data_IF_674426672862
#
_entry.id   IF_674426672862
#
_cell.length_a   1.000
_cell.length_b   1.000
_cell.length_c   1.000
_cell.angle_alpha   90.00
_cell.angle_beta   90.00
_cell.angle_gamma   90.00
#
_symmetry.space_group_name_H-M   'P 1'
#
loop_
_entity.id
_entity.type
_entity.pdbx_description
1 polymer ?
#
# COMPACT_ATOMS: atom_id res chain seq x y z
N UNK A 1 6.10 2.90 -2.75
CA UNK A 1 7.27 2.36 -2.60
C UNK A 1 7.54 1.67 -4.47
N UNK A 2 8.36 1.66 -4.53
CA UNK A 2 8.75 0.55 -6.16
C UNK A 2 9.93 -0.14 -5.82
N UNK A 3 9.77 -1.20 -6.80
CA UNK A 3 10.33 -2.65 -6.65
C UNK A 3 11.15 -2.43 -8.05
N UNK A 4 12.47 -2.66 -8.29
CA UNK A 4 13.41 -2.79 -9.75
C UNK A 4 13.82 -4.80 -9.85
N UNK A 5 13.26 -4.89 -10.94
CA UNK A 5 13.11 -6.16 -11.42
C UNK A 5 14.48 -5.83 -12.38
N UNK A 6 15.64 -6.71 -12.55
CA UNK A 6 16.92 -6.21 -13.39
C UNK A 6 17.18 -7.72 -13.84
N UNK A 7 17.05 -8.60 -15.05
CA UNK A 7 17.46 -9.80 -15.65
C UNK A 7 16.36 -10.63 -15.78
N UNK A 8 15.83 -11.67 -16.81
CA UNK A 8 14.94 -12.56 -16.48
C UNK A 8 13.85 -12.63 -15.86
N UNK A 9 12.77 -11.43 -15.93
CA UNK A 9 11.94 -10.71 -15.39
C UNK A 9 10.39 -11.53 -15.79
N UNK A 10 10.07 -12.55 -14.94
CA UNK A 10 9.01 -12.61 -15.11
C UNK A 10 7.44 -12.06 -14.27
N UNK A 11 6.16 -12.09 -14.98
CA UNK A 11 5.00 -11.64 -14.35
C UNK A 11 3.76 -12.18 -15.03
N UNK A 12 2.85 -12.89 -14.54
CA UNK A 12 1.75 -13.48 -14.40
C UNK A 12 0.60 -12.91 -13.65
N UNK A 13 -0.56 -12.17 -14.15
CA UNK A 13 -1.21 -11.57 -13.19
C UNK A 13 -2.62 -11.75 -13.97
N UNK A 14 -4.08 -11.97 -13.21
CA UNK A 14 -5.15 -11.73 -13.86
C UNK A 14 -6.09 -10.66 -14.29
N UNK A 15 -6.35 -10.27 -15.34
CA UNK A 15 -7.32 -8.93 -15.60
C UNK A 15 -8.81 -9.31 -15.52
N UNK A 16 -9.57 -8.32 -14.80
CA UNK A 16 -10.36 -8.28 -14.14
C UNK A 16 -11.02 -7.05 -15.20
N UNK A 17 -12.85 -7.31 -15.70
CA UNK A 17 -13.45 -6.16 -15.58
C UNK A 17 -14.12 -5.11 -14.66
N UNK A 18 -14.92 -4.13 -15.01
CA UNK A 18 -15.30 -3.40 -14.01
C UNK A 18 -16.25 -3.87 -13.28
N UNK A 19 -16.88 -4.79 -13.44
CA UNK A 19 -17.84 -5.71 -12.44
C UNK A 19 -16.63 -7.49 -12.01
N UNK A 20 -15.85 -6.67 -11.96
CA UNK A 20 -14.95 -7.98 -11.04
C UNK A 20 -14.80 -9.46 -12.26
N UNK A 21 -14.79 -9.63 -13.17
CA UNK A 21 -15.35 -10.56 -14.37
C UNK A 21 -14.35 -11.11 -14.66
N UNK A 22 -13.39 -12.20 -14.63
CA UNK A 22 -12.07 -12.52 -14.87
C UNK A 22 -11.99 -11.96 -16.66
N UNK A 23 -11.43 -11.32 -17.07
CA UNK A 23 -11.07 -11.22 -18.76
C UNK A 23 -10.70 -12.11 -19.50
N UNK A 24 -9.06 -12.27 -18.63
CA UNK A 24 -7.97 -13.36 -18.76
C UNK A 24 -6.65 -13.50 -17.88
N UNK A 25 -5.60 -13.63 -18.49
CA UNK A 25 -4.52 -13.27 -17.55
C UNK A 25 -3.67 -13.22 -18.62
N UNK A 26 -2.74 -12.20 -18.35
CA UNK A 26 -1.47 -11.74 -19.32
C UNK A 26 -0.27 -12.13 -18.12
N UNK A 27 0.53 -12.79 -19.39
CA UNK A 27 1.68 -13.36 -18.97
C UNK A 27 2.98 -12.74 -20.17
N UNK A 28 3.90 -12.05 -19.25
CA UNK A 28 5.21 -11.29 -19.41
C UNK A 28 6.14 -11.63 -19.29
N UNK A 29 7.07 -12.32 -20.07
CA UNK A 29 8.78 -11.63 -19.94
C UNK A 29 9.28 -10.87 -20.43
N UNK A 30 10.53 -10.53 -19.20
CA UNK A 30 11.43 -9.14 -19.89
C UNK A 30 12.51 -9.27 -19.51
N UNK A 31 13.53 -8.15 -19.88
CA UNK A 31 14.95 -8.34 -19.59
C UNK A 31 14.52 -7.20 -18.43
N UNK A 32 13.94 -6.36 -18.18
CA UNK A 32 13.87 -5.32 -17.11
C UNK A 32 12.27 -4.82 -16.85
N UNK A 33 11.95 -4.94 -15.13
CA UNK A 33 10.32 -4.09 -15.37
C UNK A 33 10.83 -3.67 -14.01
N UNK A 34 9.61 -2.57 -13.63
CA UNK A 34 9.44 -1.87 -12.03
C UNK A 34 8.42 -2.09 -11.68
N UNK A 35 8.28 -2.16 -10.57
CA UNK A 35 6.93 -2.59 -10.38
C UNK A 35 6.47 -1.31 -8.76
N UNK A 36 5.50 -0.68 -9.41
CA UNK A 36 4.99 0.61 -8.18
C UNK A 36 3.63 0.22 -7.23
N UNK A 37 4.21 0.39 -6.18
CA UNK A 37 3.19 -0.03 -5.09
C UNK A 37 2.53 1.24 -4.59
N UNK A 38 1.12 0.74 -4.20
CA UNK A 38 0.57 2.22 -3.44
C UNK A 38 -0.36 1.28 -2.11
N UNK A 39 -0.51 1.56 -0.88
CA UNK A 39 -1.01 0.51 -0.01
C UNK A 39 -0.98 -1.15 -0.12
N UNK A 40 0.32 -1.35 0.05
CA UNK A 40 0.42 -2.53 -0.08
C UNK A 40 -0.10 -3.66 -1.51
N UNK A 41 -0.64 -2.79 -2.49
CA UNK A 41 -1.55 -2.98 -3.27
C UNK A 41 0.13 -2.63 -4.95
N UNK A 42 -0.40 -3.69 -5.91
CA UNK A 42 0.17 -3.09 -6.86
C UNK A 42 -0.36 -2.36 -7.25
N UNK A 43 0.14 -1.13 -8.14
CA UNK A 43 -0.47 -0.19 -8.33
C UNK A 43 -0.46 0.28 -10.07
N UNK A 44 1.14 -0.27 -10.48
CA UNK A 44 1.72 0.33 -11.72
C UNK A 44 2.53 -1.07 -11.82
N UNK A 45 2.44 -1.91 -12.86
CA UNK A 45 3.30 -2.46 -13.52
C UNK A 45 4.33 -1.61 -15.36
N UNK A 46 5.42 -1.42 -14.94
CA UNK A 46 6.50 -0.51 -16.53
C UNK A 46 7.13 -1.93 -16.50
N UNK A 47 7.15 -2.34 -18.02
CA UNK A 47 8.45 -3.07 -18.50
C UNK A 47 8.86 -2.66 -19.74
N UNK A 48 10.45 -2.77 -19.25
CA UNK A 48 11.23 -1.78 -20.08
C UNK A 48 11.98 -2.92 -21.31
N UNK A 49 12.21 -2.22 -22.15
CA UNK A 49 12.92 -2.68 -23.52
C UNK A 49 11.75 -3.54 -24.49
N UNK A 50 12.01 -4.54 -24.79
CA UNK A 50 11.10 -5.74 -25.52
C UNK A 50 10.82 -6.85 -24.67
N UNK A 51 9.59 -6.44 -24.15
CA UNK A 51 8.63 -7.49 -23.54
C UNK A 51 8.27 -8.30 -24.15
N UNK A 52 8.33 -10.01 -24.18
CA UNK A 52 7.38 -10.64 -24.79
C UNK A 52 5.91 -11.39 -23.99
N UNK A 53 4.70 -10.66 -24.49
CA UNK A 53 3.42 -10.90 -23.63
C UNK A 53 2.71 -11.74 -23.78
N UNK A 54 1.93 -12.45 -23.97
CA UNK A 54 0.82 -13.13 -24.32
C UNK A 54 -0.38 -12.86 -23.01
N UNK A 55 -1.22 -12.30 -23.69
CA UNK A 55 -2.58 -12.71 -23.10
C UNK A 55 -3.47 -13.59 -23.08
N UNK A 56 -3.74 -14.99 -22.12
CA UNK A 56 -4.92 -15.91 -22.36
C UNK A 56 -6.06 -15.66 -21.28
N UNK A 57 -7.15 -16.14 -23.12
CA UNK A 57 -8.30 -15.91 -22.00
C UNK A 57 -8.71 -17.25 -21.66
N UNK A 58 -9.90 -16.57 -20.36
CA UNK A 58 -10.08 -17.59 -19.31
C UNK A 58 -10.09 -19.23 -19.29
N UNK A 59 -11.24 -19.22 -20.55
CA UNK A 59 -11.10 -20.61 -20.71
C UNK A 59 -9.79 -21.48 -21.20
N UNK A 60 -9.14 -20.29 -21.63
CA UNK A 60 -7.96 -21.05 -22.09
C UNK A 60 -6.21 -21.67 -21.29
N UNK A 61 -6.55 -21.07 -19.95
CA UNK A 61 -5.50 -20.51 -18.95
C UNK A 61 -5.64 -22.34 -18.24
N UNK A 62 -4.27 -22.81 -18.61
CA UNK A 62 -4.04 -24.60 -17.95
C UNK A 62 -3.92 -24.13 -16.12
N UNK A 63 -3.70 -25.38 -15.63
CA UNK A 63 -3.18 -25.48 -14.39
C UNK A 63 -1.99 -24.51 -13.88
N UNK A 64 -0.69 -25.10 -15.00
CA UNK A 64 0.68 -25.04 -14.70
C UNK A 64 0.69 -23.23 -15.19
N UNK A 65 -0.05 -22.83 -15.99
CA UNK A 65 0.51 -21.35 -16.43
C UNK A 65 -0.05 -20.23 -15.49
N UNK A 66 -0.55 -20.66 -14.27
CA UNK A 66 -1.53 -19.85 -13.13
C UNK A 66 -0.65 -18.98 -12.51
N UNK A 67 0.91 -19.88 -12.60
CA UNK A 67 1.94 -19.62 -11.29
C UNK A 67 3.37 -19.62 -12.18
N UNK A 68 4.20 -19.30 -11.49
CA UNK A 68 5.36 -18.95 -12.40
C UNK A 68 6.26 -20.03 -11.98
N UNK A 69 6.98 -20.65 -12.50
CA UNK A 69 7.80 -21.84 -12.45
C UNK A 69 9.16 -21.89 -11.18
N UNK A 70 8.95 -22.79 -10.55
CA UNK A 70 9.13 -23.18 -9.60
C UNK A 70 8.68 -22.39 -8.02
N UNK A 71 7.39 -21.85 -8.62
CA UNK A 71 6.65 -20.93 -7.46
C UNK A 71 6.28 -22.10 -6.87
N UNK A 72 6.50 -22.14 -5.46
CA UNK A 72 5.46 -22.50 -4.42
C UNK A 72 5.04 -21.54 -3.58
N UNK A 73 3.84 -21.26 -2.70
CA UNK A 73 3.44 -20.84 -1.72
C UNK A 73 3.82 -21.16 -0.45
N UNK A 74 4.93 -20.47 0.17
CA UNK A 74 5.35 -20.70 1.66
C UNK A 74 5.11 -20.05 2.69
N UNK A 75 3.66 -19.71 2.96
CA UNK A 75 3.01 -19.25 3.70
C UNK A 75 2.40 -19.73 5.33
N UNK A 76 2.88 -20.94 5.30
CA UNK A 76 2.82 -21.90 6.72
C UNK A 76 3.83 -21.59 7.43
N UNK A 77 5.15 -20.75 6.70
CA UNK A 77 6.30 -20.85 7.09
C UNK A 77 6.62 -19.65 6.88
N UNK A 78 5.99 -18.67 7.10
CA UNK A 78 5.72 -17.20 7.64
C UNK A 78 6.09 -17.20 9.03
N UNK A 79 7.05 -16.52 9.59
CA UNK A 79 7.46 -15.92 10.54
C UNK A 79 6.19 -15.04 11.68
N UNK A 80 5.94 -15.48 13.14
CA UNK A 80 5.88 -14.18 13.74
C UNK A 80 6.33 -13.29 14.54
N UNK A 81 5.87 -12.60 15.31
CA UNK A 81 6.96 -11.33 15.43
C UNK A 81 7.31 -12.07 16.88
N UNK A 82 7.25 -12.67 17.15
CA UNK A 82 7.73 -13.49 18.38
C UNK A 82 8.55 -14.39 18.31
N UNK A 83 8.61 -15.31 17.35
CA UNK A 83 9.27 -15.87 16.53
C UNK A 83 11.01 -14.99 16.12
N UNK A 84 10.37 -14.24 15.60
CA UNK A 84 11.76 -13.09 15.06
C UNK A 84 12.48 -12.72 16.41
N UNK A 85 11.91 -12.07 17.33
CA UNK A 85 12.66 -11.50 18.63
C UNK A 85 12.83 -12.95 19.50
N UNK A 86 12.69 -13.57 19.55
CA UNK A 86 13.05 -14.84 20.55
C UNK A 86 14.05 -15.63 19.78
N UNK A 87 14.46 -15.69 18.87
CA UNK A 87 15.39 -16.21 17.93
C UNK A 87 16.72 -15.15 17.69
N UNK A 88 16.82 -13.95 17.85
CA UNK A 88 17.61 -13.16 17.69
C UNK A 88 18.19 -12.93 19.02
N UNK A 89 17.62 -13.32 20.50
CA UNK A 89 18.45 -13.17 21.19
C UNK A 89 18.16 -11.78 21.82
N UNK A 90 17.38 -11.16 21.25
CA UNK A 90 17.01 -9.98 21.09
C UNK A 90 16.25 -9.61 22.59
N UNK A 91 16.98 -8.85 23.56
CA UNK A 91 16.32 -8.31 24.67
C UNK A 91 16.09 -7.01 24.74
N UNK A 92 14.84 -6.86 24.27
CA UNK A 92 14.09 -5.25 23.80
C UNK A 92 15.16 -4.23 25.29
N UNK A 93 15.09 -2.99 24.82
CA UNK A 93 15.35 -2.25 26.04
C UNK A 93 13.57 -1.77 26.68
N UNK A 94 13.15 -1.95 27.47
CA UNK A 94 12.24 -1.37 27.74
C UNK A 94 12.19 -0.12 27.70
N UNK A 95 10.68 0.06 26.86
CA UNK A 95 10.28 1.78 26.57
C UNK A 95 10.50 2.50 27.39
N UNK A 96 11.15 3.16 27.11
CA UNK A 96 11.70 4.41 27.92
C UNK A 96 10.43 5.18 27.98
N UNK A 97 9.40 4.73 29.43
CA UNK A 97 8.42 5.82 29.76
C UNK A 97 8.90 7.54 29.35
N UNK A 98 9.11 8.24 28.90
CA UNK A 98 8.16 9.84 28.73
C UNK A 98 7.39 9.69 29.73
N UNK A 99 7.58 9.84 30.92
CA UNK A 99 6.83 10.74 31.77
C UNK A 99 5.98 11.57 30.86
N UNK A 100 4.58 11.22 31.09
CA UNK A 100 3.43 12.43 30.14
C UNK A 100 3.94 14.12 31.00
N UNK A 101 4.18 14.95 30.10
CA UNK A 101 4.30 16.23 30.43
C UNK A 101 3.17 16.62 31.59
N UNK A 102 3.14 16.56 32.58
CA UNK A 102 2.30 17.11 33.39
C UNK A 102 1.95 18.64 32.85
N UNK A 103 0.41 18.49 32.71
CA UNK A 103 -0.35 19.56 32.28
C UNK A 103 -0.41 20.57 33.44
N UNK A 104 0.46 21.97 33.05
CA UNK A 104 0.30 22.86 33.87
C UNK A 104 -1.13 23.24 34.17
N UNK A 105 -1.51 23.85 35.10
CA UNK A 105 -2.48 23.98 35.89
C UNK A 105 -3.34 25.32 35.24
N UNK A 106 -4.07 25.09 34.98
CA UNK A 106 -5.28 26.62 34.05
C UNK A 106 -5.52 27.67 35.20
N UNK A 107 -5.83 29.08 35.21
CA UNK A 107 -5.93 30.27 35.85
C UNK A 107 -5.80 31.36 36.72
N UNK A 108 -5.76 32.29 36.11
CA UNK A 108 -7.44 33.01 36.43
C UNK A 108 -7.85 34.25 34.97
N UNK A 109 -9.16 34.34 35.17
CA UNK A 109 -9.42 35.28 34.11
C UNK A 109 -9.90 36.92 34.55
N UNK A 110 -9.30 37.57 33.73
CA UNK A 110 -9.22 39.27 33.66
C UNK A 110 -9.81 40.05 33.10
N UNK A 111 -11.33 40.44 33.04
CA UNK A 111 -12.16 41.22 32.78
C UNK A 111 -11.59 42.56 32.07
N UNK A 112 -11.58 42.83 30.59
CA UNK A 112 -12.03 44.16 30.49
C UNK A 112 -13.52 43.96 28.91
N UNK A 113 -14.48 44.87 29.36
CA UNK A 113 -15.34 44.64 28.24
C UNK A 113 -15.71 45.84 27.93
N UNK A 114 -15.78 46.31 26.51
CA UNK A 114 -16.61 47.17 26.06
C UNK A 114 -16.19 48.86 25.30
N UNK A 115 -16.36 48.58 24.31
CA UNK A 115 -16.41 49.66 23.05
C UNK A 115 -16.88 49.20 21.62
N UNK A 116 -17.63 48.04 21.09
CA UNK A 116 -18.43 49.12 20.03
C UNK A 116 -17.42 49.03 18.93
N UNK A 117 -18.12 48.26 17.92
CA UNK A 117 -19.16 47.89 17.09
C UNK A 117 -19.28 47.15 15.40
N UNK A 118 -20.73 46.18 15.69
CA UNK A 118 -20.84 45.71 14.86
C UNK A 118 -21.97 46.48 13.73
N UNK A 119 -22.30 46.14 12.55
CA UNK A 119 -22.26 44.89 11.59
C UNK A 119 -22.28 45.03 10.18
N UNK A 120 -21.68 43.98 9.44
CA UNK A 120 -22.23 43.56 8.34
C UNK A 120 -21.87 41.93 7.75
N UNK A 121 -22.58 41.10 7.91
CA UNK A 121 -23.09 39.73 7.25
C UNK A 121 -23.26 40.11 5.80
N UNK A 122 -23.05 39.33 4.79
CA UNK A 122 -23.33 38.27 4.09
C UNK A 122 -23.07 37.19 3.10
N UNK A 123 -23.29 36.07 3.80
CA UNK A 123 -23.63 34.64 3.26
C UNK A 123 -24.44 34.79 1.78
N UNK A 124 -23.91 34.58 0.68
CA UNK A 124 -24.62 33.77 -0.40
C UNK A 124 -23.98 32.33 -0.85
N UNK A 125 -25.47 31.36 -0.99
CA UNK A 125 -25.52 30.38 -1.82
C UNK A 125 -25.87 30.55 -2.68
N UNK A 126 -25.31 29.75 -3.83
CA UNK A 126 -26.38 29.30 -5.13
C UNK A 126 -25.74 27.91 -5.59
N UNK A 127 -27.36 27.40 -5.64
CA UNK A 127 -27.23 26.07 -6.46
C UNK A 127 -27.01 26.86 -8.06
N UNK A 128 -26.39 25.84 -8.63
CA UNK A 128 -27.04 25.33 -10.11
C UNK A 128 -26.65 23.42 -10.42
#
# INVERSE_FOLDING_TARGET
QKVFVEGNGESVYFVADDAMKPMGMNRVECAKMTLNFKQNQVKRIQFVGQPEGRFIPPQNIKGDEKQLEGFSWRDKEKPTKEEIFSRANFKPNPPTVVKAIEKAPEKPKTTVNKGGVKPKVKAKSKKL
#
